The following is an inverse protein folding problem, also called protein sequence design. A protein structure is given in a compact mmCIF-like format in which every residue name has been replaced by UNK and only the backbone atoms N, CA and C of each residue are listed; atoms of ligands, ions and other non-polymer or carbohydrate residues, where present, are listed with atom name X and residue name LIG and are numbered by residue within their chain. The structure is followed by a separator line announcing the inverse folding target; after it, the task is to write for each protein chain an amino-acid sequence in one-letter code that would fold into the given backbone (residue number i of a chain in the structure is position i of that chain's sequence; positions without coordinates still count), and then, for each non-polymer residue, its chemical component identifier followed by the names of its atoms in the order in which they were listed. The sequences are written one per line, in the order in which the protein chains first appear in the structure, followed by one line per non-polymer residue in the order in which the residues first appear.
data_IF_888232270893
#
_entry.id   IF_888232270893
#
_cell.length_a   1.000
_cell.length_b   1.000
_cell.length_c   1.000
_cell.angle_alpha   90.00
_cell.angle_beta   90.00
_cell.angle_gamma   90.00
#
_symmetry.space_group_name_H-M   'P 1'
#
loop_
_entity.id
_entity.type
_entity.pdbx_description
1 polymer ?
#
# COMPACT_ATOMS: atom_id res chain seq x y z
N UNK A 1 -53.16 -18.19 -11.19
CA UNK A 1 -54.01 -19.34 -12.00
C UNK A 1 -53.34 -19.14 -13.26
N UNK A 2 -53.57 -20.16 -14.82
CA UNK A 2 -52.83 -19.89 -15.76
C UNK A 2 -51.97 -19.05 -16.79
N UNK A 3 -51.13 -19.91 -16.89
CA UNK A 3 -50.26 -20.44 -18.19
C UNK A 3 -50.50 -19.45 -19.35
N UNK A 4 -49.03 -19.27 -19.73
CA UNK A 4 -48.39 -19.86 -20.92
C UNK A 4 -49.02 -18.74 -22.20
N UNK A 5 -47.99 -18.01 -22.98
CA UNK A 5 -47.97 -17.90 -24.13
C UNK A 5 -49.09 -18.22 -25.30
N UNK A 6 -49.17 -17.20 -25.96
CA UNK A 6 -48.89 -17.69 -27.32
C UNK A 6 -48.61 -16.45 -28.27
N UNK A 7 -46.99 -16.08 -28.69
CA UNK A 7 -47.09 -16.07 -29.71
C UNK A 7 -47.88 -14.72 -31.11
N UNK A 8 -47.55 -13.81 -30.95
CA UNK A 8 -47.31 -13.36 -32.36
C UNK A 8 -46.35 -12.62 -32.82
N UNK A 9 -45.75 -12.73 -34.21
CA UNK A 9 -45.05 -12.49 -34.75
C UNK A 9 -45.12 -11.06 -35.31
N UNK A 10 -43.77 -9.93 -34.95
CA UNK A 10 -43.63 -8.78 -35.49
C UNK A 10 -42.46 -8.42 -35.83
N UNK A 11 -40.99 -8.41 -35.71
CA UNK A 11 -40.14 -7.22 -36.21
C UNK A 11 -40.74 -6.06 -36.65
N UNK A 12 -40.15 -5.05 -36.07
CA UNK A 12 -40.05 -3.94 -37.00
C UNK A 12 -39.41 -2.61 -35.85
N UNK A 13 -38.23 -1.75 -36.14
CA UNK A 13 -36.73 -0.90 -35.45
C UNK A 13 -38.47 0.20 -35.27
N UNK A 14 -38.01 0.80 -34.07
CA UNK A 14 -37.42 2.19 -34.81
C UNK A 14 -38.07 3.23 -32.97
N UNK A 15 -37.02 3.86 -32.29
CA UNK A 15 -36.58 4.32 -31.54
C UNK A 15 -37.49 5.03 -30.34
N UNK A 16 -36.98 5.51 -29.05
CA UNK A 16 -37.67 6.30 -28.08
C UNK A 16 -38.78 6.19 -27.30
N UNK A 17 -38.84 6.14 -25.82
CA UNK A 17 -39.38 6.88 -24.89
C UNK A 17 -39.31 7.05 -23.40
N UNK A 18 -38.42 8.18 -23.16
CA UNK A 18 -38.89 8.36 -21.80
C UNK A 18 -40.54 8.37 -20.87
N UNK A 19 -40.46 7.79 -19.86
CA UNK A 19 -41.25 8.83 -18.85
C UNK A 19 -42.41 7.60 -17.72
N UNK A 20 -41.91 7.82 -16.51
CA UNK A 20 -42.09 7.89 -14.89
C UNK A 20 -43.87 7.29 -15.09
N UNK A 21 -43.97 6.74 -13.72
CA UNK A 21 -44.76 6.88 -12.79
C UNK A 21 -46.45 5.75 -12.94
N UNK A 22 -46.66 5.49 -12.17
CA UNK A 22 -47.69 5.21 -10.68
C UNK A 22 -48.83 4.08 -11.20
N UNK A 23 -48.82 2.84 -10.43
CA UNK A 23 -49.82 2.78 -9.51
C UNK A 23 -51.21 2.33 -9.91
N UNK A 24 -51.84 1.09 -9.58
CA UNK A 24 -52.78 0.08 -8.78
C UNK A 24 -52.94 -1.12 -9.59
N UNK A 25 -52.91 -1.80 -8.71
CA UNK A 25 -53.84 -3.65 -7.62
C UNK A 25 -54.86 -3.72 -8.08
N UNK A 26 -55.71 -5.59 -7.74
CA UNK A 26 -55.06 -6.51 -7.78
C UNK A 26 -55.62 -7.48 -8.37
N UNK A 27 -55.14 -8.95 -8.55
CA UNK A 27 -55.42 -10.30 -8.01
C UNK A 27 -55.42 -11.06 -8.27
N UNK A 28 -54.26 -12.29 -7.58
CA UNK A 28 -54.48 -13.52 -7.79
C UNK A 28 -53.60 -15.20 -8.06
N UNK A 29 -53.64 -15.71 -7.34
CA UNK A 29 -53.29 -17.05 -7.42
C UNK A 29 -51.76 -17.25 -7.93
N UNK A 30 -51.23 -18.10 -6.98
CA UNK A 30 -49.53 -18.69 -6.97
C UNK A 30 -49.54 -20.25 -7.32
N UNK A 31 -49.29 -21.24 -8.06
CA UNK A 31 -48.82 -22.13 -7.84
C UNK A 31 -47.36 -22.50 -8.53
N UNK A 32 -45.85 -23.73 -8.07
CA UNK A 32 -44.85 -24.06 -8.52
C UNK A 32 -44.59 -24.24 -9.62
N UNK A 33 -43.25 -24.00 -10.15
CA UNK A 33 -42.58 -25.05 -11.12
C UNK A 33 -41.03 -25.34 -10.16
N UNK A 34 -40.67 -26.68 -10.78
CA UNK A 34 -39.30 -27.63 -10.57
C UNK A 34 -38.69 -27.17 -11.29
N UNK A 35 -37.43 -27.12 -11.41
CA UNK A 35 -36.78 -27.59 -12.44
C UNK A 35 -35.60 -28.17 -12.44
N UNK A 36 -35.07 -29.19 -13.28
CA UNK A 36 -33.98 -30.19 -13.21
C UNK A 36 -32.77 -29.48 -14.29
N UNK A 37 -31.88 -30.22 -13.51
CA UNK A 37 -30.54 -29.73 -14.28
C UNK A 37 -29.88 -30.58 -15.06
N UNK A 38 -29.93 -30.63 -16.16
CA UNK A 38 -29.13 -31.19 -17.01
C UNK A 38 -27.72 -30.90 -17.29
N UNK A 39 -26.62 -31.62 -16.38
CA UNK A 39 -25.13 -32.10 -17.34
C UNK A 39 -24.64 -30.32 -17.81
N UNK A 40 -23.78 -30.32 -17.19
CA UNK A 40 -22.48 -29.88 -17.36
C UNK A 40 -21.32 -30.23 -17.19
N UNK A 41 -20.54 -30.94 -18.23
CA UNK A 41 -19.18 -31.21 -18.58
C UNK A 41 -17.86 -30.52 -17.79
N UNK A 42 -17.59 -30.41 -16.97
CA UNK A 42 -16.08 -29.48 -16.56
C UNK A 42 -14.86 -31.14 -17.30
N UNK A 43 -14.13 -30.77 -17.82
CA UNK A 43 -12.58 -31.34 -18.12
C UNK A 43 -11.63 -30.97 -17.21
N UNK A 44 -11.93 -32.43 -15.84
CA UNK A 44 -10.61 -32.37 -14.97
C UNK A 44 -9.00 -32.17 -15.35
N UNK A 45 -8.60 -31.02 -14.57
CA UNK A 45 -6.81 -31.73 -14.86
C UNK A 45 -6.56 -31.71 -12.78
N UNK A 46 -6.75 -32.81 -12.30
CA UNK A 46 -6.31 -32.89 -11.21
C UNK A 46 -6.23 -32.33 -9.82
N UNK A 47 -7.46 -33.08 -9.09
CA UNK A 47 -7.52 -33.32 -7.84
C UNK A 47 -8.20 -34.49 -7.18
N UNK A 48 -7.80 -35.36 -7.60
CA UNK A 48 -8.21 -36.86 -7.31
C UNK A 48 -8.57 -36.96 -5.25
N UNK A 49 -8.01 -35.89 -4.71
CA UNK A 49 -8.30 -36.21 -3.17
C UNK A 49 -9.36 -34.95 -2.96
N UNK A 50 -10.12 -33.99 -3.79
CA UNK A 50 -10.96 -33.57 -3.43
C UNK A 50 -12.46 -34.61 -3.92
N UNK A 51 -12.33 -34.91 -5.00
CA UNK A 51 -12.88 -35.79 -5.58
C UNK A 51 -13.33 -37.71 -4.68
N UNK A 52 -12.28 -38.11 -3.83
CA UNK A 52 -11.83 -39.17 -3.12
C UNK A 52 -12.90 -38.51 -2.04
N UNK A 53 -12.63 -37.30 -1.73
CA UNK A 53 -13.19 -36.68 -0.22
C UNK A 53 -14.74 -36.74 -0.60
N UNK A 54 -15.16 -36.27 -1.36
CA UNK A 54 -16.80 -35.44 -2.05
C UNK A 54 -17.81 -37.27 -2.03
N UNK A 55 -16.92 -38.26 -2.82
CA UNK A 55 -17.72 -39.47 -3.02
C UNK A 55 -17.55 -40.03 -1.55
N UNK A 56 -16.16 -40.13 -0.59
CA UNK A 56 -16.82 -40.82 0.56
C UNK A 56 -18.06 -40.12 1.40
N UNK A 57 -18.28 -38.38 1.43
CA UNK A 57 -19.52 -38.19 2.06
C UNK A 57 -20.56 -38.74 1.46
N UNK A 58 -21.11 -38.68 0.45
CA UNK A 58 -22.44 -39.47 -0.37
C UNK A 58 -22.59 -40.79 -0.36
N UNK A 59 -21.61 -41.63 0.03
CA UNK A 59 -21.31 -42.67 0.22
C UNK A 59 -21.85 -43.82 1.37
N UNK A 60 -21.56 -42.54 2.29
CA UNK A 60 -21.90 -43.19 3.63
C UNK A 60 -22.88 -42.92 4.58
N UNK A 61 -23.92 -44.03 3.92
CA UNK A 61 -25.37 -44.03 4.98
C UNK A 61 -25.32 -45.00 6.85
N UNK A 62 -24.00 -43.99 6.98
CA UNK A 62 -24.03 -44.88 8.38
C UNK A 62 -23.00 -44.30 9.35
N UNK A 63 -23.50 -44.19 10.56
CA UNK A 63 -23.44 -43.51 11.67
C UNK A 63 -21.58 -43.36 11.91
N UNK A 64 -22.06 -41.85 11.76
CA UNK A 64 -20.54 -41.16 12.28
C UNK A 64 -20.52 -41.01 13.86
N UNK A 65 -19.99 -41.70 14.62
CA UNK A 65 -19.04 -41.35 15.85
C UNK A 65 -17.70 -41.36 16.12
N UNK A 66 -17.62 -40.36 15.19
CA UNK A 66 -15.96 -39.57 15.11
C UNK A 66 -15.91 -38.43 14.99
N UNK A 67 -15.92 -37.53 16.06
CA UNK A 67 -15.53 -35.84 15.78
C UNK A 67 -14.38 -36.06 14.93
N UNK A 68 -13.91 -35.98 13.63
CA UNK A 68 -12.86 -35.70 13.27
C UNK A 68 -13.47 -33.56 13.14
N UNK A 69 -12.25 -33.33 13.85
CA UNK A 69 -11.78 -32.01 14.16
C UNK A 69 -11.29 -31.54 12.84
N UNK A 70 -11.84 -30.42 12.48
CA UNK A 70 -11.44 -29.51 11.08
C UNK A 70 -9.52 -28.82 11.66
N UNK A 71 -9.01 -29.00 10.57
CA UNK A 71 -7.60 -28.77 11.06
C UNK A 71 -7.74 -27.25 11.82
N UNK A 72 -7.43 -26.82 12.45
CA UNK A 72 -7.57 -25.56 13.38
C UNK A 72 -6.43 -24.94 12.80
N UNK A 73 -7.25 -24.06 12.30
CA UNK A 73 -6.27 -22.63 11.34
C UNK A 73 -4.87 -22.36 12.33
N UNK A 74 -3.88 -22.32 11.34
CA UNK A 74 -2.38 -22.55 12.08
C UNK A 74 -2.75 -21.00 12.96
N UNK A 75 -2.67 -21.00 14.41
CA UNK A 75 -2.92 -20.53 14.98
C UNK A 75 -1.99 -18.90 14.69
N UNK A 76 -2.46 -17.22 14.50
CA UNK A 76 -1.19 -17.06 13.95
C UNK A 76 -0.37 -16.07 15.26
N UNK A 77 0.68 -16.55 15.28
CA UNK A 77 1.70 -16.43 16.12
C UNK A 77 1.28 -15.48 16.73
N UNK A 78 0.94 -14.99 18.06
CA UNK A 78 0.87 -13.84 18.88
C UNK A 78 1.63 -12.88 18.63
N UNK A 79 1.23 -11.89 18.34
CA UNK A 79 2.02 -10.22 18.01
C UNK A 79 3.11 -10.23 19.65
N UNK A 80 4.23 -10.09 19.14
CA UNK A 80 5.26 -9.69 20.38
C UNK A 80 4.97 -7.96 20.73
N UNK A 81 4.62 -7.49 21.96
CA UNK A 81 5.05 -6.00 22.07
C UNK A 81 5.78 -5.46 22.00
N UNK A 82 5.61 -4.51 21.04
CA UNK A 82 6.64 -3.54 20.56
C UNK A 82 6.14 -2.08 20.59
N UNK A 83 7.02 -0.88 19.98
CA UNK A 83 6.75 0.26 20.06
C UNK A 83 7.30 1.01 18.38
N UNK A 84 6.57 1.65 17.98
CA UNK A 84 6.68 2.27 16.65
C UNK A 84 7.02 3.40 16.80
N UNK A 85 8.21 3.85 15.51
CA UNK A 85 8.67 5.55 15.84
C UNK A 85 9.27 5.64 16.36
N UNK A 86 10.32 5.27 16.98
CA UNK A 86 11.08 5.24 17.71
C UNK A 86 12.94 5.15 17.44
N UNK A 87 13.13 6.15 16.57
CA UNK A 87 14.76 6.33 16.20
C UNK A 87 15.93 5.79 17.15
N UNK A 88 16.74 5.27 16.61
CA UNK A 88 17.89 4.26 17.48
C UNK A 88 18.55 5.78 18.16
N UNK A 89 18.68 7.00 18.12
CA UNK A 89 19.79 7.97 18.08
C UNK A 89 18.61 8.75 18.72
N UNK A 90 18.75 9.60 20.15
CA UNK A 90 18.19 11.10 20.63
C UNK A 90 18.75 12.07 20.35
N UNK A 91 20.08 12.50 19.38
CA UNK A 91 19.88 13.33 18.96
C UNK A 91 20.20 14.01 17.72
N UNK A 92 18.74 15.07 17.35
CA UNK A 92 18.02 15.55 15.91
C UNK A 92 19.99 15.92 14.97
N UNK A 93 19.97 15.75 14.50
CA UNK A 93 20.85 16.67 13.33
C UNK A 93 19.52 17.28 12.02
N UNK A 94 20.48 18.63 12.06
CA UNK A 94 19.21 19.25 10.99
C UNK A 94 20.51 19.57 10.34
N UNK A 95 20.02 19.87 8.95
CA UNK A 95 20.85 20.26 7.76
C UNK A 95 20.45 19.83 6.32
N UNK A 96 19.95 18.31 6.52
CA UNK A 96 20.80 17.97 4.65
C UNK A 96 21.66 17.66 5.03
N UNK A 97 22.10 16.50 5.89
CA UNK A 97 22.83 15.37 6.48
C UNK A 97 23.00 13.87 6.62
N UNK A 98 24.15 13.40 6.10
CA UNK A 98 24.18 12.13 6.46
C UNK A 98 23.56 11.76 7.85
N UNK A 99 22.89 10.89 8.11
CA UNK A 99 22.31 10.20 9.12
C UNK A 99 23.46 9.56 10.04
N UNK A 100 22.95 9.29 11.49
CA UNK A 100 23.58 7.88 11.97
C UNK A 100 23.04 6.55 11.59
N UNK A 101 24.03 5.74 11.51
CA UNK A 101 23.49 4.71 11.52
C UNK A 101 22.62 3.72 11.84
N UNK A 102 21.65 2.78 11.40
CA UNK A 102 20.55 3.00 11.92
C UNK A 102 19.84 4.01 12.67
N UNK A 103 19.96 5.17 12.59
CA UNK A 103 19.00 6.14 13.66
C UNK A 103 17.58 5.92 12.64
N UNK A 104 17.05 5.72 11.56
CA UNK A 104 15.85 5.59 11.34
C UNK A 104 15.45 4.56 10.66
N UNK A 105 15.15 3.00 11.94
CA UNK A 105 14.91 1.76 11.33
C UNK A 105 14.23 1.22 10.37
N UNK A 106 13.08 1.94 10.30
CA UNK A 106 11.99 1.36 9.41
C UNK A 106 12.40 1.87 8.14
N UNK A 107 13.23 2.23 8.12
CA UNK A 107 13.89 2.52 6.63
C UNK A 107 14.17 1.43 5.80
N UNK A 108 13.64 1.82 4.57
CA UNK A 108 13.83 0.22 3.39
C UNK A 108 14.43 0.75 1.77
N UNK A 109 15.40 -0.44 1.66
CA UNK A 109 15.99 -0.19 0.59
C UNK A 109 15.16 -1.12 -0.37
N UNK A 110 14.34 -1.02 -1.55
CA UNK A 110 13.92 -1.85 -2.05
C UNK A 110 14.77 -1.79 -3.47
N UNK A 111 14.83 -2.73 -3.77
CA UNK A 111 15.84 -3.75 -5.07
C UNK A 111 15.38 -4.15 -5.79
N UNK A 112 15.84 -4.20 -6.80
CA UNK A 112 15.10 -4.80 -8.61
C UNK A 112 15.96 -5.55 -9.49
N UNK A 113 16.10 -7.21 -9.18
CA UNK A 113 17.18 -7.53 -10.29
C UNK A 113 18.59 -7.11 -9.31
N UNK A 114 18.67 -7.22 -8.08
CA UNK A 114 20.01 -6.77 -7.26
C UNK A 114 20.10 -4.98 -7.47
N UNK A 115 19.26 -4.36 -7.68
CA UNK A 115 19.79 -2.68 -8.04
C UNK A 115 18.97 -2.16 -7.47
N UNK A 116 19.20 -1.18 -6.31
CA UNK A 116 18.29 0.26 -5.84
C UNK A 116 18.01 0.54 -6.67
N UNK A 117 16.73 1.04 -5.81
CA UNK A 117 15.91 2.10 -7.09
C UNK A 117 14.83 2.49 -6.64
N UNK A 118 14.07 2.47 -5.08
CA UNK A 118 13.25 3.17 -4.59
C UNK A 118 13.33 2.62 -3.17
N UNK A 119 12.99 3.92 -2.20
CA UNK A 119 12.51 3.56 -0.79
C UNK A 119 11.23 2.93 -0.45
N UNK A 120 10.96 3.00 1.10
CA UNK A 120 10.12 2.42 1.53
C UNK A 120 9.77 2.18 3.08
N UNK A 121 8.88 2.13 3.40
CA UNK A 121 8.71 2.04 5.31
C UNK A 121 8.45 0.69 5.79
N UNK A 122 8.73 0.38 6.39
CA UNK A 122 8.54 -0.74 7.61
C UNK A 122 7.04 0.07 8.67
N UNK A 123 6.23 -0.65 8.14
CA UNK A 123 5.02 -0.20 9.07
C UNK A 123 3.90 -1.59 9.93
N UNK A 124 4.64 -2.80 9.51
CA UNK A 124 4.35 -3.86 10.62
C UNK A 124 5.23 -5.14 10.41
N UNK A 125 5.25 -6.14 11.24
CA UNK A 125 5.93 -7.43 10.74
C UNK A 125 6.25 -7.96 9.36
N UNK A 126 5.14 -7.81 8.19
CA UNK A 126 5.19 -8.24 7.20
C UNK A 126 5.00 -6.79 6.06
N UNK A 127 4.63 -5.82 6.57
CA UNK A 127 4.41 -5.08 5.39
C UNK A 127 4.99 -3.63 5.23
N UNK A 128 5.72 -3.32 4.06
CA UNK A 128 6.52 -2.22 3.70
C UNK A 128 5.54 -1.55 3.11
N UNK A 129 5.60 0.26 3.62
CA UNK A 129 4.52 0.96 2.47
C UNK A 129 5.54 1.78 1.54
N UNK A 130 4.91 1.84 0.04
CA UNK A 130 5.71 2.84 -0.43
C UNK A 130 5.57 3.29 -1.57
N UNK A 131 5.77 3.68 -2.94
CA UNK A 131 4.55 4.82 -4.04
C UNK A 131 4.06 3.74 -4.86
N UNK A 132 3.35 3.56 -5.23
CA UNK A 132 2.58 2.89 -6.42
C UNK A 132 3.42 2.60 -7.92
N UNK A 133 4.36 3.95 -7.66
CA UNK A 133 5.04 3.79 -9.02
C UNK A 133 6.00 2.98 -9.11
N UNK A 134 6.60 2.95 -7.78
CA UNK A 134 7.74 1.44 -7.35
C UNK A 134 7.82 0.10 -8.05
N UNK A 135 6.12 -0.45 -7.77
CA UNK A 135 6.00 -1.24 -7.96
C UNK A 135 5.45 -1.78 -8.79
N UNK A 136 4.64 -0.91 -9.98
CA UNK A 136 3.32 -0.89 -11.41
C UNK A 136 4.51 -1.08 -11.99
N UNK A 137 3.77 -2.91 -12.75
CA UNK A 137 4.83 -3.41 -13.80
C UNK A 137 5.87 -4.01 -13.63
N UNK A 138 6.32 -4.30 -12.03
CA UNK A 138 6.96 -4.69 -11.44
C UNK A 138 6.91 -6.57 -11.37
N UNK A 139 7.60 -7.53 -11.89
CA UNK A 139 7.60 -9.08 -11.19
C UNK A 139 8.13 -8.69 -9.87
N UNK A 140 7.21 -9.15 -8.31
CA UNK A 140 7.66 -9.21 -7.17
C UNK A 140 8.73 -10.05 -6.75
N UNK A 141 9.12 -11.39 -7.81
CA UNK A 141 10.07 -12.63 -7.64
C UNK A 141 11.13 -12.13 -7.55
N UNK A 142 11.26 -10.34 -9.07
CA UNK A 142 12.52 -10.08 -9.19
C UNK A 142 12.75 -9.18 -8.17
N UNK A 143 11.87 -8.55 -7.04
CA UNK A 143 12.27 -7.68 -6.25
C UNK A 143 12.59 -7.96 -4.63
N UNK A 144 13.53 -7.80 -3.84
CA UNK A 144 13.79 -7.56 -2.82
C UNK A 144 13.75 -6.22 -1.65
N UNK A 145 13.58 -6.56 -0.58
CA UNK A 145 13.79 -5.62 0.33
C UNK A 145 15.08 -5.84 1.92
N UNK A 146 15.75 -4.48 1.79
CA UNK A 146 16.59 -4.52 2.42
C UNK A 146 16.34 -3.51 3.65
N UNK A 147 16.24 -4.14 4.75
CA UNK A 147 16.20 -3.29 6.06
C UNK A 147 17.78 -3.13 6.84
N UNK A 148 17.41 -1.83 8.01
CA UNK A 148 19.13 -1.85 8.76
C UNK A 148 19.76 -1.54 7.73
N UNK A 149 20.02 -0.85 6.49
CA UNK A 149 20.93 -0.47 5.54
C UNK A 149 21.29 0.88 6.23
N UNK A 150 22.23 1.13 6.23
CA UNK A 150 22.99 2.82 5.87
C UNK A 150 23.70 3.45 4.76
N UNK A 151 25.16 2.64 4.65
CA UNK A 151 25.69 2.67 3.55
C UNK A 151 25.70 1.90 2.44
N UNK A 152 25.22 1.91 0.70
CA UNK A 152 25.37 0.72 -0.11
C UNK A 152 26.91 0.27 -0.21
N UNK A 153 27.31 0.67 -0.21
CA UNK A 153 29.00 0.21 -0.91
C UNK A 153 29.33 -0.53 0.93
N UNK A 154 28.72 -0.36 2.36
CA UNK A 154 29.44 -1.00 3.17
C UNK A 154 28.95 -2.76 3.07
N UNK A 155 29.55 -3.53 3.91
CA UNK A 155 28.68 -4.96 4.10
C UNK A 155 29.13 -4.79 5.54
N UNK A 156 30.27 -4.12 6.43
CA UNK A 156 30.47 -4.62 7.77
C UNK A 156 30.19 -3.95 9.01
N UNK A 157 29.39 -2.55 8.44
CA UNK A 157 28.67 -1.09 8.96
C UNK A 157 27.60 -1.58 10.14
N UNK A 158 26.62 -2.23 9.04
CA UNK A 158 25.45 -2.66 9.64
C UNK A 158 25.14 -4.24 9.46
N UNK A 159 24.21 -4.51 10.21
CA UNK A 159 23.45 -6.02 10.15
C UNK A 159 22.73 -5.74 9.58
N UNK A 160 22.56 -5.83 8.04
CA UNK A 160 21.62 -5.53 7.10
C UNK A 160 20.47 -7.14 6.98
N UNK A 161 19.50 -6.74 6.94
CA UNK A 161 18.53 -7.93 7.01
C UNK A 161 17.85 -7.88 5.11
N UNK A 162 17.20 -8.68 4.40
CA UNK A 162 17.25 -9.22 2.90
C UNK A 162 16.05 -10.35 3.51
N UNK A 163 14.86 -9.57 2.46
CA UNK A 163 13.40 -10.60 2.58
C UNK A 163 13.10 -10.13 0.84
N UNK A 164 12.38 -11.38 0.75
CA UNK A 164 11.48 -11.83 -0.52
C UNK A 164 10.23 -11.10 -0.22
N UNK A 165 9.84 -10.76 -1.50
CA UNK A 165 8.44 -10.30 -1.80
C UNK A 165 7.33 -11.46 -1.99
N UNK A 166 6.60 -11.60 -1.32
CA UNK A 166 5.38 -12.36 -1.60
C UNK A 166 4.15 -11.74 -2.47
N UNK A 167 4.00 -10.73 -2.04
CA UNK A 167 2.94 -9.85 -2.74
C UNK A 167 3.15 -8.56 -2.76
N UNK A 168 2.45 -7.54 -3.74
CA UNK A 168 2.55 -6.17 -4.70
C UNK A 168 1.00 -5.84 -3.70
N UNK A 169 0.36 -5.16 -3.31
CA UNK A 169 -1.01 -4.63 -3.42
C UNK A 169 -0.40 -3.04 -3.52
N UNK A 170 -0.51 -2.82 -5.00
CA UNK A 170 -0.93 -1.44 -5.54
C UNK A 170 -2.59 -0.68 -5.19
N UNK A 171 -2.44 0.70 -4.35
CA UNK A 171 -3.99 0.69 -4.66
C UNK A 171 -4.46 1.16 -6.30
N UNK A 172 -5.80 0.49 -5.67
CA UNK A 172 -6.28 0.20 -7.34
C UNK A 172 -6.50 1.27 -7.99
N UNK A 173 -7.30 2.74 -7.53
CA UNK A 173 -7.01 4.12 -8.06
C UNK A 173 -5.64 4.71 -8.29
N UNK A 174 -5.08 3.94 -8.47
CA UNK A 174 -3.34 4.42 -9.28
C UNK A 174 -3.71 5.15 -10.30
N UNK A 175 -3.14 6.30 -10.67
CA UNK A 175 -2.69 6.64 -12.00
C UNK A 175 -1.45 7.35 -12.20
N UNK A 176 -1.09 6.81 -13.37
CA UNK A 176 0.23 6.76 -13.97
C UNK A 176 0.40 8.17 -14.39
N UNK A 177 -1.62 8.82 -15.24
CA UNK A 177 -0.87 10.11 -15.88
C UNK A 177 -0.82 10.94 -14.95
N UNK A 178 -1.43 11.23 -13.74
CA UNK A 178 -1.10 12.53 -12.71
C UNK A 178 -0.64 12.01 -11.49
N UNK A 179 -0.23 10.55 -11.23
CA UNK A 179 0.42 10.40 -9.74
C UNK A 179 -0.78 10.02 -8.78
N UNK A 180 -2.09 10.31 -8.87
CA UNK A 180 -2.93 10.03 -8.16
C UNK A 180 -2.96 8.89 -7.36
N UNK A 181 -3.62 8.89 -6.20
CA UNK A 181 -3.34 7.65 -5.16
C UNK A 181 -1.97 6.95 -5.35
N UNK A 182 -0.84 7.18 -5.44
CA UNK A 182 0.55 6.83 -5.61
C UNK A 182 0.92 6.34 -4.47
N UNK A 183 0.42 5.20 -3.84
CA UNK A 183 0.39 4.24 -2.75
C UNK A 183 0.80 2.92 -2.69
N UNK A 184 1.48 2.43 -2.32
CA UNK A 184 1.56 0.78 -2.35
C UNK A 184 2.13 -0.04 -1.12
N UNK A 185 1.46 -1.26 -0.79
CA UNK A 185 2.42 -2.60 0.16
C UNK A 185 2.64 -3.53 -0.86
N UNK A 186 3.73 -4.30 0.18
CA UNK A 186 5.07 -4.62 -0.47
C UNK A 186 4.69 -5.49 1.35
N UNK A 187 4.02 -6.70 0.44
CA UNK A 187 3.86 -7.94 1.73
C UNK A 187 5.31 -9.08 1.48
N UNK A 188 5.83 -9.10 2.48
CA UNK A 188 7.47 -9.90 2.94
C UNK A 188 6.98 -11.39 3.08
N UNK A 189 7.90 -12.14 2.63
CA UNK A 189 7.43 -14.12 2.61
C UNK A 189 7.27 -14.18 4.00
N UNK A 190 8.26 -13.13 4.34
CA UNK A 190 9.14 -13.55 6.18
C UNK A 190 8.90 -13.13 6.89
N UNK A 191 8.43 -12.76 8.08
CA UNK A 191 7.75 -11.81 9.06
C UNK A 191 9.26 -10.92 9.84
N UNK A 192 9.17 -9.42 9.60
CA UNK A 192 10.36 -9.18 10.39
C UNK A 192 9.73 -8.82 12.25
N UNK A 193 11.65 -9.35 12.54
CA UNK A 193 11.58 -9.52 13.89
C UNK A 193 11.56 -8.35 14.58
N UNK A 194 10.80 -7.46 15.61
CA UNK A 194 11.21 -5.91 16.10
C UNK A 194 12.15 -6.25 17.78
N UNK A 195 13.07 -6.64 17.17
CA UNK A 195 13.71 -6.93 18.02
C UNK A 195 15.35 -5.73 17.96
N UNK A 196 15.82 -5.94 18.93
CA UNK A 196 17.07 -4.68 19.40
C UNK A 196 16.80 -3.63 18.46
N UNK A 197 17.82 -3.27 17.18
CA UNK A 197 17.64 -1.72 16.62
C UNK A 197 16.37 -1.95 15.41
N UNK A 198 15.84 -2.91 15.16
CA UNK A 198 15.11 -3.15 14.42
C UNK A 198 13.59 -2.31 15.09
N UNK A 199 12.49 -1.31 14.49
CA UNK A 199 11.29 -0.82 14.92
C UNK A 199 10.39 -0.41 13.54
N UNK A 200 9.24 -0.42 13.56
CA UNK A 200 8.70 -0.18 12.39
C UNK A 200 7.91 1.50 12.80
N UNK A 201 7.50 2.22 11.46
CA UNK A 201 7.51 4.17 11.97
C UNK A 201 5.85 4.01 12.27
N UNK A 202 5.60 4.86 12.96
CA UNK A 202 4.27 5.21 13.06
C UNK A 202 3.26 5.23 12.17
N UNK A 203 1.98 4.70 11.74
CA UNK A 203 0.91 5.53 11.36
C UNK A 203 0.56 6.49 11.84
N UNK A 204 0.25 7.73 10.79
CA UNK A 204 -0.48 8.75 11.53
C UNK A 204 -2.31 9.12 11.94
N UNK A 205 -2.55 9.72 12.41
CA UNK A 205 -3.83 10.29 12.95
C UNK A 205 -4.78 9.93 11.71
N UNK A 206 -5.84 9.77 11.56
CA UNK A 206 -6.84 9.72 10.38
C UNK A 206 -7.44 11.37 10.72
N UNK A 207 -7.51 12.48 9.39
CA UNK A 207 -8.17 13.35 9.50
C UNK A 207 -6.88 14.68 9.65
N UNK A 208 -6.10 14.26 10.48
CA UNK A 208 -5.36 15.22 11.21
C UNK A 208 -4.51 16.05 10.07
N UNK A 209 -4.44 17.42 9.81
CA UNK A 209 -3.86 18.09 9.33
C UNK A 209 -2.37 18.10 9.71
N UNK A 210 -1.34 18.09 8.69
CA UNK A 210 0.35 18.06 9.28
C UNK A 210 0.64 19.61 8.42
N UNK A 211 -0.33 20.20 7.67
CA UNK A 211 0.54 21.37 7.13
C UNK A 211 0.97 22.79 8.47
N UNK A 212 1.85 23.15 8.26
CA UNK A 212 2.41 24.14 9.00
C UNK A 212 3.67 23.64 9.44
N UNK A 213 3.66 22.60 9.79
CA UNK A 213 4.70 21.04 10.53
C UNK A 213 5.75 21.14 9.80
N UNK A 214 6.98 20.57 10.14
CA UNK A 214 8.40 20.36 9.51
C UNK A 214 8.25 18.77 9.75
N UNK A 215 8.38 18.66 8.58
CA UNK A 215 8.65 17.16 8.12
C UNK A 215 10.02 17.04 7.69
N UNK A 216 10.51 15.14 8.13
CA UNK A 216 11.75 14.79 8.04
C UNK A 216 11.84 13.89 6.78
N UNK A 217 12.11 14.16 5.53
CA UNK A 217 12.56 13.11 4.57
C UNK A 217 13.98 12.34 4.58
N UNK A 218 13.88 10.96 4.49
CA UNK A 218 14.96 10.36 4.70
C UNK A 218 14.69 9.43 3.36
N UNK A 219 16.17 9.12 3.27
CA UNK A 219 16.52 8.30 1.80
C UNK A 219 18.05 8.42 1.34
N UNK A 220 18.35 7.84 0.04
CA UNK A 220 19.00 7.65 -0.61
C UNK A 220 19.46 8.28 -1.52
N UNK A 221 18.48 8.94 -2.39
CA UNK A 221 18.53 9.35 -3.28
C UNK A 221 19.38 10.45 -3.88
N UNK A 222 19.77 11.12 -4.82
CA UNK A 222 20.34 12.03 -5.29
C UNK A 222 20.30 13.30 -4.07
N UNK A 223 21.70 13.87 -3.75
CA UNK A 223 21.54 14.80 -2.95
C UNK A 223 21.72 16.54 -3.69
N UNK A 224 21.48 16.46 -4.85
CA UNK A 224 21.30 17.50 -5.54
C UNK A 224 20.98 16.85 -6.63
N UNK A 225 19.79 17.99 -7.56
CA UNK A 225 19.46 17.64 -9.13
C UNK A 225 20.75 17.21 -10.13
N UNK A 226 19.75 15.94 -10.73
CA UNK A 226 20.76 15.56 -11.69
C UNK A 226 22.12 14.88 -11.10
N UNK A 227 22.49 14.89 -9.34
CA UNK A 227 23.56 14.68 -8.87
C UNK A 227 23.61 13.05 -8.80
N UNK A 228 24.65 12.08 -8.38
CA UNK A 228 24.85 10.81 -7.94
C UNK A 228 23.65 10.68 -6.89
N UNK A 229 23.46 9.31 -6.98
CA UNK A 229 22.53 8.69 -5.56
C UNK A 229 23.54 8.80 -4.48
N UNK A 230 22.73 9.06 -3.07
CA UNK A 230 23.98 9.30 -2.32
C UNK A 230 24.40 7.39 -1.75
N UNK A 231 25.55 7.71 -1.27
CA UNK A 231 25.85 5.81 -0.82
C UNK A 231 25.16 5.83 0.62
N UNK A 232 25.42 6.75 1.37
CA UNK A 232 25.15 6.76 2.79
C UNK A 232 23.30 7.21 3.02
N UNK A 233 22.58 6.93 4.18
CA UNK A 233 21.03 7.57 4.18
C UNK A 233 21.34 9.17 4.69
N UNK A 234 20.82 9.63 3.93
CA UNK A 234 20.78 11.36 4.16
C UNK A 234 19.18 11.53 4.82
N UNK A 235 19.16 12.76 5.60
CA UNK A 235 18.07 13.17 5.98
C UNK A 235 17.91 14.85 5.79
N UNK A 236 16.59 15.13 5.15
CA UNK A 236 16.54 16.68 5.07
C UNK A 236 15.11 17.08 5.72
N UNK A 237 15.39 18.40 6.66
CA UNK A 237 13.93 18.80 6.86
C UNK A 237 12.88 20.14 6.01
N UNK A 238 11.83 20.00 5.92
CA UNK A 238 11.25 20.68 4.77
C UNK A 238 10.05 20.81 5.51
N UNK A 239 9.43 22.34 5.33
CA UNK A 239 7.86 22.79 6.13
C UNK A 239 6.95 22.26 5.04
N UNK A 240 5.83 21.47 5.99
CA UNK A 240 4.55 20.79 5.29
C UNK A 240 3.72 21.81 4.66
N UNK A 241 3.43 21.53 3.26
CA UNK A 241 2.47 22.93 2.81
C UNK A 241 0.79 23.02 3.11
N UNK A 242 0.06 23.77 2.96
CA UNK A 242 -1.68 23.52 2.76
C UNK A 242 -1.52 22.89 1.27
N UNK A 243 -2.72 22.30 0.95
CA UNK A 243 -2.99 21.90 0.02
C UNK A 243 -3.20 23.46 -1.06
N UNK A 244 -4.13 24.42 -0.41
CA UNK A 244 -3.99 25.94 -0.98
C UNK A 244 -2.69 26.23 -1.61
N UNK A 245 -1.75 26.39 -0.27
CA UNK A 245 -0.59 26.89 -0.65
C UNK A 245 0.09 25.98 -2.03
N UNK A 246 0.34 24.74 -2.14
CA UNK A 246 0.63 23.29 -3.31
C UNK A 246 -0.06 24.01 -4.52
N UNK A 247 -1.13 23.90 -4.73
CA UNK A 247 -1.97 24.55 -5.76
C UNK A 247 -2.03 26.07 -6.20
N UNK A 248 -1.46 26.64 -5.36
CA UNK A 248 -0.76 28.00 -5.65
C UNK A 248 1.03 28.22 -6.02
N UNK A 249 1.68 26.99 -5.89
CA UNK A 249 2.86 27.02 -6.65
C UNK A 249 2.66 26.90 -8.47
N UNK A 250 3.96 26.85 -8.28
CA UNK A 250 3.87 26.47 -10.38
C UNK A 250 3.58 25.02 -10.58
N UNK A 251 3.22 24.18 -10.24
CA UNK A 251 2.42 23.46 -10.75
C UNK A 251 0.77 23.90 -11.07
N UNK A 252 0.36 23.04 -12.46
CA UNK A 252 -0.76 23.46 -12.88
C UNK A 252 -2.04 23.19 -11.26
N UNK A 253 -2.50 23.79 -10.66
CA UNK A 253 -3.39 23.73 -9.51
C UNK A 253 -4.35 22.21 -9.46
N UNK A 254 -4.52 21.96 -10.62
CA UNK A 254 -6.10 20.64 -11.00
C UNK A 254 -4.56 19.43 -10.67
N UNK A 255 -3.53 19.11 -10.89
CA UNK A 255 -2.44 18.21 -10.74
C UNK A 255 -2.19 17.76 -9.24
N UNK A 256 -2.65 18.70 -8.25
CA UNK A 256 -2.44 18.92 -6.77
C UNK A 256 -3.63 18.40 -6.52
N UNK A 257 -4.36 17.22 -6.02
CA UNK A 257 -5.72 16.41 -5.66
C UNK A 257 -5.42 16.27 -4.12
N UNK A 258 -6.43 16.22 -3.48
CA UNK A 258 -6.63 16.44 -1.96
C UNK A 258 -6.15 14.23 -1.07
N UNK A 259 -5.63 14.08 -1.91
CA UNK A 259 -4.91 12.40 -1.82
C UNK A 259 -3.18 13.06 -2.09
N UNK A 260 -3.05 13.98 -2.22
CA UNK A 260 -1.54 14.54 -1.97
C UNK A 260 -1.27 15.72 -0.91
N UNK A 261 -0.17 15.97 -0.66
CA UNK A 261 0.26 16.83 0.60
C UNK A 261 1.82 17.52 -0.11
N UNK A 262 2.35 18.37 0.41
CA UNK A 262 3.27 18.85 -0.50
C UNK A 262 4.10 19.54 0.80
N UNK A 263 5.42 19.39 0.58
CA UNK A 263 6.38 19.84 1.55
C UNK A 263 7.73 20.72 0.85
N UNK A 264 8.20 21.21 1.17
CA UNK A 264 9.58 22.06 0.41
C UNK A 264 9.19 23.81 0.93
N UNK A 265 10.19 24.66 0.62
CA UNK A 265 10.81 25.97 0.89
C UNK A 265 10.35 26.23 -1.14
N UNK A 266 9.78 27.75 -0.49
CA UNK A 266 9.26 28.79 -1.93
C UNK A 266 10.32 28.69 -2.51
N UNK A 267 11.32 29.39 -1.92
CA UNK A 267 12.39 29.85 -2.42
C UNK A 267 13.31 28.54 -3.47
N UNK A 268 12.87 27.33 -2.81
CA UNK A 268 13.70 26.17 -3.32
C UNK A 268 14.42 25.94 -2.04
N UNK A 269 16.18 25.46 -2.74
CA UNK A 269 17.23 24.68 -1.35
C UNK A 269 17.24 23.36 -1.33
N UNK A 270 15.90 22.83 -0.69
CA UNK A 270 15.91 21.42 0.08
C UNK A 270 14.51 20.78 -0.13
N UNK A 271 14.86 19.66 -0.87
CA UNK A 271 13.70 18.58 -0.99
C UNK A 271 14.20 17.11 -0.95
N UNK A 272 13.16 16.42 -1.70
CA UNK A 272 13.28 15.08 -1.67
C UNK A 272 14.08 15.04 -3.37
N UNK A 273 14.53 13.85 -4.26
CA UNK A 273 15.11 14.20 -5.42
C UNK A 273 15.37 12.52 -6.13
N UNK A 274 16.03 12.47 -6.85
CA UNK A 274 15.62 10.97 -7.85
C UNK A 274 16.50 9.79 -6.65
N UNK A 275 15.55 8.90 -6.54
CA UNK A 275 16.02 7.60 -5.76
C UNK A 275 15.54 7.86 -4.03
N UNK A 276 14.90 8.68 -3.63
CA UNK A 276 13.67 9.16 -2.59
C UNK A 276 12.73 8.18 -2.97
N UNK A 277 12.20 8.79 -3.82
CA UNK A 277 10.94 7.48 -4.23
C UNK A 277 10.29 6.49 -3.69
N UNK A 278 9.28 6.28 -3.62
CA UNK A 278 8.84 5.75 -2.23
C UNK A 278 8.74 5.48 -0.50
N UNK A 279 9.97 6.59 -0.40
CA UNK A 279 10.94 6.60 1.45
C UNK A 279 9.17 7.60 2.00
N UNK A 280 9.85 7.77 3.08
CA UNK A 280 8.92 8.59 3.86
C UNK A 280 9.06 9.58 3.90
N UNK A 281 7.86 10.62 4.04
CA UNK A 281 8.17 11.86 4.95
C UNK A 281 7.11 11.89 6.29
N UNK A 282 8.08 12.03 7.32
CA UNK A 282 7.84 11.80 8.63
C UNK A 282 7.98 13.20 9.57
N UNK A 283 6.87 13.31 10.75
CA UNK A 283 6.77 13.77 11.63
C UNK A 283 7.35 13.20 12.73
N UNK A 284 7.49 14.64 13.99
CA UNK A 284 7.53 14.11 15.43
C UNK A 284 6.72 14.64 16.10
N UNK A 285 5.43 13.19 16.38
CA UNK A 285 4.50 13.87 17.31
C UNK A 285 4.58 13.13 18.57
N UNK A 286 4.84 13.60 19.79
CA UNK A 286 4.95 13.54 21.49
C UNK A 286 5.89 12.40 21.60
N UNK A 287 7.22 12.86 20.50
CA UNK A 287 8.70 11.64 20.34
C UNK A 287 8.83 10.59 19.72
N UNK A 288 7.40 10.28 18.81
CA UNK A 288 7.79 9.18 18.21
C UNK A 288 7.04 9.75 16.46
N UNK A 289 7.95 9.21 15.46
CA UNK A 289 8.10 9.62 14.43
C UNK A 289 6.83 9.03 13.70
N UNK A 290 5.95 9.33 13.05
CA UNK A 290 4.71 9.50 11.86
C UNK A 290 4.96 9.27 10.46
N UNK A 291 4.74 8.63 9.83
CA UNK A 291 5.04 8.43 8.35
C UNK A 291 3.37 9.42 7.84
N UNK A 292 3.75 10.74 7.66
CA UNK A 292 2.44 11.33 7.29
C UNK A 292 2.52 11.35 5.33
N UNK A 293 3.64 11.42 4.42
CA UNK A 293 3.57 11.10 3.26
C UNK A 293 4.81 10.25 2.65
N UNK A 294 4.18 9.61 1.53
CA UNK A 294 5.19 8.97 0.94
C UNK A 294 5.59 9.57 -0.42
N UNK A 295 6.90 9.67 -0.77
CA UNK A 295 7.59 10.38 -1.73
C UNK A 295 7.25 10.04 -3.16
N UNK A 296 7.01 10.75 -3.96
CA UNK A 296 5.87 10.46 -5.33
C UNK A 296 6.40 11.12 -6.21
N UNK A 297 6.49 12.37 -6.08
CA UNK A 297 6.71 13.04 -7.51
C UNK A 297 7.46 14.81 -7.61
N UNK A 298 7.97 15.21 -8.31
CA UNK A 298 7.95 16.76 -8.26
C UNK A 298 8.80 16.86 -9.69
N UNK A 299 9.28 18.35 -10.08
CA UNK A 299 9.77 18.69 -11.50
C UNK A 299 10.55 19.68 -10.49
N UNK A 300 11.78 18.56 -10.97
CA UNK A 300 13.25 18.88 -10.74
C UNK A 300 13.44 18.62 -9.23
N UNK A 301 14.39 19.17 -8.60
CA UNK A 301 14.89 18.88 -7.08
C UNK A 301 15.26 20.06 -6.60
N UNK A 302 14.24 20.26 -5.34
CA UNK A 302 14.51 22.10 -5.07
C UNK A 302 14.45 22.65 -5.74
N UNK A 303 13.80 23.14 -6.99
CA UNK A 303 13.36 23.93 -7.67
C UNK A 303 12.52 25.43 -7.03
N UNK A 304 12.77 26.35 -7.10
CA UNK A 304 11.69 27.96 -6.55
C UNK A 304 10.63 27.16 -6.98
N UNK A 305 9.60 27.24 -6.53
CA UNK A 305 8.46 27.23 -6.45
C UNK A 305 7.99 25.81 -7.09
N UNK A 306 8.17 24.62 -6.56
CA UNK A 306 8.09 23.48 -7.32
C UNK A 306 8.32 22.45 -6.04
N UNK A 307 7.48 22.46 -5.21
CA UNK A 307 7.45 21.82 -3.95
C UNK A 307 7.53 20.50 -3.89
N UNK A 308 7.86 19.22 -3.21
CA UNK A 308 7.92 18.35 -3.32
C UNK A 308 6.18 17.44 -2.91
N UNK A 309 6.44 16.56 -3.94
CA UNK A 309 4.52 16.30 -4.27
C UNK A 309 4.61 14.93 -3.12
N UNK A 310 3.86 14.15 -2.18
CA UNK A 310 3.77 13.07 -1.58
C UNK A 310 2.60 12.69 -1.60
N UNK A 311 1.91 11.14 -1.35
CA UNK A 311 0.93 10.73 -0.91
C UNK A 311 0.75 10.81 0.58
N UNK A 312 -0.90 11.50 1.17
CA UNK A 312 -0.77 11.69 1.41
C UNK A 312 -1.65 10.47 2.47
N UNK A 313 -0.87 9.58 3.25
CA UNK A 313 -0.72 8.53 4.25
C UNK A 313 -1.51 8.99 4.94
N UNK A 314 -2.64 9.30 5.70
CA UNK A 314 -3.65 9.44 6.39
C UNK A 314 -5.32 9.43 5.94
N UNK A 315 -5.01 9.51 4.25
CA UNK A 315 -5.87 9.50 3.14
C UNK A 315 -6.54 7.75 3.11
N UNK A 316 -5.04 7.41 3.37
CA UNK A 316 -5.33 5.40 2.91
C UNK A 316 -5.09 4.52 3.89
N UNK A 317 -5.59 5.38 5.35
CA UNK A 317 -5.34 4.30 6.48
C UNK A 317 -6.38 3.10 6.56
N UNK A 318 -7.74 3.37 6.17
CA UNK A 318 -9.09 2.31 5.94
C UNK A 318 -8.32 1.18 4.75
N UNK A 319 -7.65 2.09 4.10
CA UNK A 319 -7.04 1.30 2.83
C UNK A 319 -6.04 0.17 3.48
N UNK A 320 -4.70 0.73 4.00
CA UNK A 320 -3.81 0.09 4.73
C UNK A 320 -3.88 -0.94 5.75
N UNK A 321 -5.64 -0.77 6.42
CA UNK A 321 -5.76 -1.63 7.53
C UNK A 321 -6.06 -3.04 6.83
N UNK A 322 -7.17 -2.90 5.73
CA UNK A 322 -7.96 -3.81 5.48
C UNK A 322 -6.87 -4.61 4.48
N UNK A 323 -5.47 -4.10 4.11
CA UNK A 323 -4.68 -5.29 3.29
C UNK A 323 -3.47 -5.71 4.13
N UNK A 324 -3.68 -5.27 5.54
CA UNK A 324 -2.62 -5.91 6.52
C UNK A 324 -3.13 -6.23 7.80
N UNK A 325 -4.27 -6.61 7.90
CA UNK A 325 -5.10 -7.57 8.94
C UNK A 325 -4.13 -8.45 9.33
N UNK A 326 -3.49 -9.30 8.30
CA UNK A 326 -2.58 -10.91 9.16
C UNK A 326 -0.67 -10.61 9.74
N UNK A 327 -0.76 -9.09 9.88
CA UNK A 327 0.58 -8.57 10.11
C UNK A 327 0.39 -7.92 11.53
N UNK A 328 1.22 -8.05 12.34
CA UNK A 328 1.55 -7.30 14.29
C UNK A 328 2.13 -6.31 13.46
N UNK A 329 1.16 -4.91 13.97
CA UNK A 329 1.46 -3.62 14.53
C UNK A 329 2.34 -3.43 15.69
N UNK A 330 3.03 -2.61 15.81
CA UNK A 330 3.22 -1.75 16.94
C UNK A 330 2.20 -0.16 16.87
#
# INVERSE_FOLDING_TARGET
MCIRATLCVALVLAAACVVNCQEMQPAAVVEEVSLNVTQYNVTATDDKNFWEWLSSLISAGGSINGTTELPRPATAEPCLPCKCGLTNTQKRIVGGVETQINQYPWMVLMMFRGRFYCGGSVISSRYVLTAAHCVDRFDPNLMSIRILEHDRNSTTESETQEFKVEKVIKHSGYSTFNYNNDIALVKLKDAIRFEGKMRPVCLPEQGKTFAGLNGTVTGWGAVQEAGAISQTLQEVTVPILTNTECRASKYPSRRITDNMLCAGYQEGKKDSCQGDSGGPLHIINNDTYQIVGVVSWGEGCARPGYPGVYSRVNRFLSWINRNTEDACYC
#
